data_IF_629525820439
#
_entry.id   IF_629525820439
#
_cell.length_a   1.000
_cell.length_b   1.000
_cell.length_c   1.000
_cell.angle_alpha   90.00
_cell.angle_beta   90.00
_cell.angle_gamma   90.00
#
_symmetry.space_group_name_H-M   'P 1'
#
loop_
_entity.id
_entity.type
_entity.pdbx_description
1 polymer ?
#
# COMPACT_ATOMS: atom_id res chain seq x y z
N UNK A 1 50.12 -13.80 -14.12
CA UNK A 1 49.40 -12.88 -15.67
C UNK A 1 48.36 -11.58 -15.24
N UNK A 2 48.84 -10.95 -14.76
CA UNK A 2 47.83 -9.80 -14.65
C UNK A 2 48.39 -8.82 -15.77
N UNK A 3 46.96 -8.68 -16.73
CA UNK A 3 47.19 -7.47 -17.57
C UNK A 3 47.15 -6.52 -17.50
N UNK A 4 47.75 -5.23 -17.00
CA UNK A 4 48.04 -3.96 -17.04
C UNK A 4 47.26 -3.36 -18.25
N UNK A 5 45.95 -2.51 -18.19
CA UNK A 5 45.17 -2.08 -19.14
C UNK A 5 45.70 -0.33 -18.95
N UNK A 6 46.34 0.00 -19.70
CA UNK A 6 46.74 1.47 -20.18
C UNK A 6 46.17 1.71 -20.20
N UNK A 7 45.17 2.52 -19.03
CA UNK A 7 44.22 3.79 -19.07
C UNK A 7 44.89 5.29 -19.98
N UNK A 8 44.64 5.24 -21.44
CA UNK A 8 44.94 6.45 -21.90
C UNK A 8 44.15 7.46 -20.97
N UNK A 9 44.57 8.67 -20.25
CA UNK A 9 44.07 9.79 -19.62
C UNK A 9 43.94 10.95 -21.40
N UNK A 10 42.63 10.69 -22.36
CA UNK A 10 42.65 11.63 -22.93
C UNK A 10 42.19 13.09 -22.23
N UNK A 11 42.78 13.98 -22.50
CA UNK A 11 43.28 15.23 -21.60
C UNK A 11 41.92 15.60 -22.38
N UNK A 12 40.99 16.09 -21.35
CA UNK A 12 39.52 16.85 -21.62
C UNK A 12 40.22 18.44 -21.59
N UNK A 13 40.22 18.79 -22.73
CA UNK A 13 40.38 20.05 -23.03
C UNK A 13 39.23 21.40 -22.29
N UNK A 14 39.94 21.96 -21.89
CA UNK A 14 38.93 23.52 -21.04
C UNK A 14 37.98 23.69 -21.20
N UNK A 15 37.28 23.20 -20.38
CA UNK A 15 35.64 23.57 -20.45
C UNK A 15 35.20 24.39 -19.20
N UNK A 16 35.42 25.47 -18.90
CA UNK A 16 34.69 26.26 -18.13
C UNK A 16 33.96 25.47 -16.59
N UNK A 17 35.42 24.81 -15.81
CA UNK A 17 34.85 24.20 -14.67
C UNK A 17 34.79 25.26 -13.65
N UNK A 18 33.33 25.44 -12.76
CA UNK A 18 32.85 26.50 -11.86
C UNK A 18 34.29 26.17 -10.63
N UNK A 19 34.73 27.18 -10.32
CA UNK A 19 35.42 27.75 -9.38
C UNK A 19 35.40 27.46 -7.91
N UNK A 20 34.07 26.52 -7.93
CA UNK A 20 33.28 25.44 -6.32
C UNK A 20 32.17 25.12 -6.90
N UNK A 21 31.99 24.38 -5.94
CA UNK A 21 30.70 23.67 -6.14
C UNK A 21 29.54 24.59 -5.84
N UNK A 22 29.16 25.16 -5.23
CA UNK A 22 28.56 26.39 -4.53
C UNK A 22 27.77 27.56 -5.85
N UNK A 23 29.05 27.75 -6.90
CA UNK A 23 29.06 28.45 -8.44
C UNK A 23 28.87 27.27 -9.25
N UNK A 24 28.35 25.53 -9.16
CA UNK A 24 28.22 25.21 -10.53
C UNK A 24 26.58 24.81 -10.04
N UNK A 25 26.04 25.16 -8.55
CA UNK A 25 25.07 24.76 -7.73
C UNK A 25 24.13 26.01 -8.37
N UNK A 26 24.21 27.19 -8.63
CA UNK A 26 23.75 28.35 -8.91
C UNK A 26 23.66 28.72 -10.58
N UNK A 27 23.97 27.72 -11.41
CA UNK A 27 24.19 27.88 -12.41
C UNK A 27 22.50 27.32 -12.75
N UNK A 28 21.66 27.68 -13.95
CA UNK A 28 20.36 27.29 -14.12
C UNK A 28 20.70 25.58 -14.36
N UNK A 29 21.73 25.50 -14.95
CA UNK A 29 20.92 24.12 -15.90
C UNK A 29 21.43 23.21 -14.56
N UNK A 30 22.04 23.20 -13.43
CA UNK A 30 22.32 22.34 -12.49
C UNK A 30 21.04 22.40 -11.41
N UNK A 31 19.51 23.36 -12.02
CA UNK A 31 18.30 22.96 -11.34
C UNK A 31 17.28 21.96 -12.17
N UNK A 32 17.77 22.35 -14.14
CA UNK A 32 17.44 20.62 -14.73
C UNK A 32 17.89 19.89 -14.52
N UNK A 33 18.87 19.64 -14.01
CA UNK A 33 19.29 18.45 -13.48
C UNK A 33 19.14 17.98 -12.35
N UNK A 34 19.00 18.80 -11.29
CA UNK A 34 18.14 18.56 -10.47
C UNK A 34 16.77 17.79 -10.30
N UNK A 35 16.03 18.54 -11.24
CA UNK A 35 14.56 18.29 -11.39
C UNK A 35 14.66 16.87 -11.92
N UNK A 36 15.37 16.88 -13.27
CA UNK A 36 15.48 15.37 -13.56
C UNK A 36 15.65 14.21 -13.09
N UNK A 37 16.60 14.48 -12.10
CA UNK A 37 16.96 13.55 -10.61
C UNK A 37 15.84 13.25 -10.02
N UNK A 38 15.23 14.38 -9.71
CA UNK A 38 14.39 14.39 -8.86
C UNK A 38 12.92 13.52 -9.67
N UNK A 39 12.74 13.73 -10.71
CA UNK A 39 11.51 13.20 -11.44
C UNK A 39 11.77 11.39 -11.99
N UNK A 40 13.11 11.04 -12.03
CA UNK A 40 13.65 9.53 -11.65
C UNK A 40 13.31 9.28 -10.99
N UNK A 41 14.15 9.66 -9.39
CA UNK A 41 13.26 9.13 -8.32
C UNK A 41 12.24 8.87 -7.76
N UNK A 42 11.14 10.14 -7.92
CA UNK A 42 9.67 10.00 -8.18
C UNK A 42 9.46 8.92 -9.18
N UNK A 43 9.79 8.35 -10.49
CA UNK A 43 9.22 7.53 -11.32
C UNK A 43 9.96 5.80 -10.51
N UNK A 44 10.95 5.62 -10.42
CA UNK A 44 11.66 4.66 -9.31
C UNK A 44 10.61 4.43 -8.58
N UNK A 45 10.08 5.41 -7.55
CA UNK A 45 9.26 4.89 -6.13
C UNK A 45 7.75 4.95 -6.43
N UNK A 46 7.50 5.26 -7.46
CA UNK A 46 6.02 5.01 -8.32
C UNK A 46 6.20 3.85 -8.78
N UNK A 47 7.07 3.17 -9.65
CA UNK A 47 7.44 1.85 -10.06
C UNK A 47 7.42 0.40 -8.92
N UNK A 48 7.90 0.67 -7.60
CA UNK A 48 7.78 -0.06 -6.56
C UNK A 48 6.51 0.13 -5.65
N UNK A 49 5.59 1.01 -5.65
CA UNK A 49 4.62 1.13 -5.64
C UNK A 49 3.85 0.59 -6.36
N UNK A 50 3.59 0.69 -7.82
CA UNK A 50 3.09 -0.06 -8.86
C UNK A 50 3.12 -1.81 -8.73
N UNK A 51 4.22 -2.18 -8.73
CA UNK A 51 4.64 -3.25 -8.21
C UNK A 51 3.66 -3.99 -6.76
N UNK A 52 4.23 -3.33 -5.89
CA UNK A 52 3.54 -3.24 -4.49
C UNK A 52 2.12 -3.86 -4.92
N UNK A 53 1.53 -3.01 -5.07
CA UNK A 53 -0.31 -3.04 -6.04
C UNK A 53 -0.74 -4.00 -6.25
N UNK A 54 -0.04 -4.27 -7.54
CA UNK A 54 -0.22 -5.39 -8.56
C UNK A 54 -0.10 -6.68 -7.91
N UNK A 55 0.69 -7.25 -6.62
CA UNK A 55 1.01 -8.08 -5.69
C UNK A 55 -0.32 -8.63 -5.10
N UNK A 56 -1.17 -7.55 -4.88
CA UNK A 56 -2.47 -7.61 -4.36
C UNK A 56 -3.67 -7.80 -5.06
N UNK A 57 -3.52 -8.35 -6.18
CA UNK A 57 -4.55 -8.32 -7.45
C UNK A 57 -5.28 -9.59 -7.17
N UNK A 58 -4.08 -10.35 -7.00
CA UNK A 58 -4.48 -11.90 -6.55
C UNK A 58 -5.35 -12.42 -5.49
N UNK A 59 -4.63 -11.60 -4.44
CA UNK A 59 -5.16 -11.33 -3.03
C UNK A 59 -6.71 -10.85 -2.76
N UNK A 60 -6.65 -9.93 -3.51
CA UNK A 60 -8.39 -9.40 -3.93
C UNK A 60 -8.77 -10.40 -4.80
N UNK A 61 -9.00 -11.10 -5.70
CA UNK A 61 -9.47 -11.43 -6.86
C UNK A 61 -9.72 -12.99 -6.11
N UNK A 62 -9.00 -13.41 -5.09
CA UNK A 62 -9.19 -14.63 -4.50
C UNK A 62 -10.78 -14.33 -3.19
N UNK A 63 -10.53 -12.85 -2.63
CA UNK A 63 -11.33 -12.72 -1.81
C UNK A 63 -12.38 -12.70 -2.40
N UNK A 64 -12.74 -11.73 -3.58
CA UNK A 64 -13.91 -11.59 -4.34
C UNK A 64 -14.19 -12.58 -4.52
N UNK A 65 -13.46 -13.38 -5.34
CA UNK A 65 -14.18 -15.13 -5.71
C UNK A 65 -14.46 -15.41 -4.48
N UNK A 66 -14.44 -15.73 -3.52
CA UNK A 66 -14.89 -16.33 -2.22
C UNK A 66 -16.37 -15.37 -1.71
N UNK A 67 -16.66 -14.13 -1.78
CA UNK A 67 -17.23 -13.67 -1.62
C UNK A 67 -18.95 -13.88 -2.32
N UNK A 68 -18.36 -13.57 -3.56
CA UNK A 68 -19.36 -13.29 -4.82
C UNK A 68 -19.84 -15.02 -5.04
N UNK A 69 -18.75 -16.20 -4.90
CA UNK A 69 -19.15 -17.15 -4.81
C UNK A 69 -20.49 -18.23 -3.56
N UNK A 70 -20.92 -16.96 -2.72
CA UNK A 70 -21.76 -17.05 -2.31
C UNK A 70 -22.90 -16.48 -2.86
N UNK A 71 -24.03 -17.03 -2.74
CA UNK A 71 -25.52 -16.13 -3.06
C UNK A 71 -25.84 -14.94 -2.31
N UNK A 72 -25.54 -13.72 -2.83
CA UNK A 72 -25.96 -12.54 -1.83
C UNK A 72 -27.04 -12.39 -1.50
N UNK A 73 -28.38 -12.96 -2.40
CA UNK A 73 -29.76 -13.07 -2.14
C UNK A 73 -30.08 -13.92 -1.32
N UNK A 74 -29.37 -14.98 -1.01
CA UNK A 74 -29.89 -16.02 -0.15
C UNK A 74 -29.33 -15.50 1.75
N UNK A 75 -28.73 -14.82 1.51
CA UNK A 75 -28.05 -14.34 3.23
C UNK A 75 -28.26 -13.11 3.81
N UNK A 76 -29.13 -13.34 5.21
CA UNK A 76 -29.10 -12.14 6.06
C UNK A 76 -28.12 -11.17 5.63
N UNK A 77 -28.50 -9.87 6.30
CA UNK A 77 -27.81 -8.65 6.93
C UNK A 77 -26.18 -9.30 7.80
N UNK A 78 -26.68 -10.45 8.61
CA UNK A 78 -25.73 -10.81 9.69
C UNK A 78 -25.28 -11.90 8.95
N UNK A 79 -25.55 -12.40 8.06
CA UNK A 79 -25.06 -13.87 7.51
C UNK A 79 -23.75 -13.06 6.78
N UNK A 80 -24.07 -11.97 5.86
CA UNK A 80 -23.24 -11.20 5.01
C UNK A 80 -22.19 -10.67 5.79
N UNK A 81 -22.63 -9.78 7.69
CA UNK A 81 -21.46 -9.92 7.95
C UNK A 81 -20.41 -10.66 8.91
N UNK A 82 -21.12 -11.77 8.85
CA UNK A 82 -20.19 -12.97 9.58
C UNK A 82 -19.56 -13.13 8.51
N UNK A 83 -19.92 -13.68 7.15
CA UNK A 83 -19.24 -14.06 6.21
C UNK A 83 -17.67 -13.17 5.68
N UNK A 84 -18.35 -11.93 5.95
CA UNK A 84 -16.95 -11.22 5.48
C UNK A 84 -15.80 -11.01 6.88
N UNK A 85 -16.47 -11.03 8.04
CA UNK A 85 -15.57 -11.22 8.85
C UNK A 85 -14.91 -12.76 9.02
N UNK A 86 -15.38 -13.79 8.34
CA UNK A 86 -14.52 -14.61 7.67
C UNK A 86 -13.26 -14.59 6.81
N UNK A 87 -13.57 -13.96 5.78
CA UNK A 87 -13.22 -13.98 4.54
C UNK A 87 -11.90 -13.08 4.76
N UNK A 88 -12.56 -12.17 5.29
CA UNK A 88 -11.18 -11.15 5.66
C UNK A 88 -10.20 -11.41 6.74
N UNK A 89 -10.75 -12.14 7.90
CA UNK A 89 -9.86 -12.34 8.88
C UNK A 89 -8.96 -13.21 9.14
N UNK A 90 -9.14 -13.97 7.40
CA UNK A 90 -8.27 -15.66 7.40
C UNK A 90 -7.26 -15.09 6.33
N UNK A 91 -7.88 -14.64 5.07
CA UNK A 91 -6.71 -14.57 4.20
C UNK A 91 -6.32 -13.18 3.88
N UNK A 92 -6.74 -11.60 4.48
CA UNK A 92 -5.96 -10.23 3.84
C UNK A 92 -5.30 -10.29 5.26
N UNK A 93 -5.50 -10.61 6.50
CA UNK A 93 -5.12 -10.05 7.43
C UNK A 93 -3.46 -10.88 7.53
N UNK A 94 -3.08 -11.85 7.07
CA UNK A 94 -1.91 -12.66 6.93
C UNK A 94 -1.27 -11.82 5.63
N UNK A 95 -1.40 -11.70 4.87
CA UNK A 95 -0.72 -10.68 3.69
C UNK A 95 -0.28 -9.21 4.73
N UNK A 96 -1.40 -9.05 5.50
CA UNK A 96 -1.21 -7.44 5.76
C UNK A 96 -0.03 -7.57 6.76
N UNK A 97 -0.12 -8.34 7.58
CA UNK A 97 0.65 -8.65 8.39
C UNK A 97 2.68 -9.15 7.99
N UNK A 98 2.64 -9.82 6.70
CA UNK A 98 3.62 -9.39 6.34
C UNK A 98 4.19 -8.20 5.42
N UNK A 99 3.44 -7.82 5.00
CA UNK A 99 3.93 -6.61 3.86
C UNK A 99 3.56 -5.52 3.98
N UNK A 100 3.69 -4.24 4.07
CA UNK A 100 3.44 -3.02 4.00
C UNK A 100 2.05 -2.61 3.10
N UNK A 101 1.04 -2.42 3.33
CA UNK A 101 -0.21 -2.24 2.81
C UNK A 101 -0.24 -1.18 1.95
N UNK A 102 -0.40 -1.40 0.50
CA UNK A 102 -0.39 0.47 0.22
C UNK A 102 -1.92 1.10 0.35
N UNK A 103 -1.86 2.34 0.58
CA UNK A 103 -3.36 2.78 1.03
C UNK A 103 -4.51 2.78 -0.02
N UNK A 104 -4.29 2.79 -1.57
CA UNK A 104 -4.79 1.94 -2.36
C UNK A 104 -5.76 0.95 -2.13
N UNK A 105 -4.68 0.16 -1.96
CA UNK A 105 -5.04 -1.54 -1.86
C UNK A 105 -6.34 -1.35 -0.36
N UNK A 106 -5.93 -0.97 0.68
CA UNK A 106 -6.84 -0.64 1.40
C UNK A 106 -8.27 0.09 1.01
N UNK A 107 -8.56 1.28 0.54
CA UNK A 107 -9.53 1.78 -0.21
C UNK A 107 -10.42 0.95 -0.85
N UNK A 108 -9.51 0.01 -1.65
CA UNK A 108 -10.23 -0.90 -2.71
C UNK A 108 -10.78 -1.91 -2.05
N UNK A 109 -10.35 -2.68 -1.09
CA UNK A 109 -10.37 -3.59 -0.38
C UNK A 109 -11.85 -2.97 0.57
N UNK A 110 -11.73 -1.68 0.84
CA UNK A 110 -12.86 -1.69 2.17
C UNK A 110 -14.46 -0.75 1.29
N UNK A 111 -13.76 -0.75 -0.20
CA UNK A 111 -15.03 -0.62 -1.20
C UNK A 111 -15.31 -1.77 -1.41
N UNK A 112 -15.04 -3.07 -1.74
CA UNK A 112 -15.52 -4.13 -1.78
C UNK A 112 -16.22 -4.85 -0.92
N UNK A 113 -15.91 -4.88 0.34
CA UNK A 113 -16.64 -4.62 1.74
C UNK A 113 -17.77 -4.09 2.12
N UNK A 114 -17.83 -2.90 1.26
CA UNK A 114 -19.21 -2.16 1.49
C UNK A 114 -20.01 -2.56 0.53
N UNK A 115 -19.58 -2.77 -0.29
CA UNK A 115 -20.66 -3.40 -1.72
C UNK A 115 -20.77 -4.45 -1.76
N UNK A 116 -20.41 -5.80 -0.97
CA UNK A 116 -21.01 -6.83 -0.26
C UNK A 116 -21.83 -6.68 0.63
N UNK A 117 -21.61 -6.00 1.48
CA UNK A 117 -22.32 -5.58 2.59
C UNK A 117 -23.65 -5.02 2.17
N UNK A 118 -24.06 -4.21 1.13
CA UNK A 118 -24.82 -3.60 0.85
C UNK A 118 -26.05 -4.60 -0.21
N UNK A 119 -25.19 -5.87 -0.33
CA UNK A 119 -25.86 -6.74 -1.60
C UNK A 119 -25.82 -6.80 -3.18
N UNK A 120 -24.69 -5.55 -3.55
CA UNK A 120 -25.14 -4.91 -4.39
C UNK A 120 -23.47 -5.67 -5.48
N UNK A 121 -24.54 -6.06 -6.72
CA UNK A 121 -23.31 -6.62 -7.59
C UNK A 121 -22.08 -5.86 -7.71
N UNK A 122 -21.61 -5.97 -8.67
CA UNK A 122 -20.32 -5.29 -8.83
C UNK A 122 -20.00 -4.36 -10.27
N UNK A 123 -21.58 -4.91 -10.87
CA UNK A 123 -21.62 -3.92 -12.14
C UNK A 123 -23.24 -3.05 -11.84
N UNK A 124 -23.12 -3.20 -10.36
CA UNK A 124 -24.58 -2.77 -10.36
C UNK A 124 -24.70 -1.04 -9.90
N UNK A 125 -25.22 -0.20 -9.95
CA UNK A 125 -25.38 1.35 -9.62
C UNK A 125 -26.09 1.07 -8.62
N UNK A 126 -26.59 0.68 -7.50
CA UNK A 126 -27.21 0.43 -6.37
C UNK A 126 -27.05 0.96 -5.36
N UNK A 127 -27.87 1.83 -5.07
CA UNK A 127 -28.23 3.03 -3.60
C UNK A 127 -27.61 2.21 -2.66
N UNK A 128 -26.19 2.46 -1.80
CA UNK A 128 -25.76 2.15 -0.81
C UNK A 128 -27.08 2.23 0.41
N UNK A 129 -27.21 0.90 0.92
CA UNK A 129 -28.97 1.19 2.12
C UNK A 129 -27.95 1.63 3.38
N UNK A 130 -26.72 1.39 3.85
CA UNK A 130 -26.15 1.32 4.78
C UNK A 130 -24.95 1.85 5.21
N UNK A 131 -25.02 3.37 5.50
CA UNK A 131 -23.58 3.73 5.09
C UNK A 131 -22.25 3.01 6.12
N UNK A 132 -21.07 2.80 4.95
CA UNK A 132 -19.97 1.87 5.81
C UNK A 132 -19.38 2.91 6.66
N UNK A 133 -19.29 3.88 6.98
CA UNK A 133 -18.92 4.60 8.39
C UNK A 133 -19.86 3.82 9.41
N UNK A 134 -20.93 4.15 9.52
CA UNK A 134 -21.96 3.29 10.77
C UNK A 134 -21.61 2.06 10.88
N UNK A 135 -20.96 1.07 10.35
CA UNK A 135 -20.59 -0.61 10.14
C UNK A 135 -19.48 -0.56 11.05
N UNK A 136 -18.30 0.92 10.69
CA UNK A 136 -17.45 0.68 10.94
C UNK A 136 -17.11 1.33 12.60
N UNK A 137 -18.70 1.70 12.61
CA UNK A 137 -18.25 2.53 14.55
C UNK A 137 -18.71 1.21 15.12
N UNK A 138 -17.50 1.64 16.61
CA UNK A 138 -17.92 0.53 17.75
C UNK A 138 -19.50 0.67 18.07
N UNK A 139 -19.77 -0.74 19.05
CA UNK A 139 -21.54 -0.97 19.08
C UNK A 139 -21.65 -0.05 19.90
N UNK A 140 -20.83 0.22 20.72
CA UNK A 140 -21.03 1.12 22.07
C UNK A 140 -21.49 2.42 21.78
N UNK A 141 -20.68 2.72 20.82
CA UNK A 141 -21.10 4.27 19.84
C UNK A 141 -22.73 4.03 19.22
N UNK A 142 -23.10 2.58 18.81
CA UNK A 142 -24.75 2.69 18.17
C UNK A 142 -24.19 2.01 16.60
N UNK A 143 -22.97 1.65 16.20
CA UNK A 143 -22.68 0.98 14.84
C UNK A 143 -22.66 -0.63 14.91
N UNK A 144 -22.08 -1.21 13.88
CA UNK A 144 -22.18 -2.72 13.47
C UNK A 144 -20.64 -3.33 14.19
N UNK A 145 -19.59 -2.36 14.51
CA UNK A 145 -18.29 -2.94 15.87
C UNK A 145 -17.46 -3.81 14.57
N UNK A 146 -17.83 -3.15 13.10
CA UNK A 146 -16.45 -4.28 12.02
C UNK A 146 -15.34 -3.27 12.49
N UNK A 147 -14.31 -3.50 12.45
CA UNK A 147 -12.96 -3.07 12.64
C UNK A 147 -12.45 -2.33 10.84
N UNK A 148 -12.37 -1.30 11.08
CA UNK A 148 -11.38 -0.48 9.47
C UNK A 148 -10.27 -1.31 9.03
N UNK A 149 -10.23 -2.01 8.49
CA UNK A 149 -9.05 -2.46 7.30
C UNK A 149 -7.70 -0.98 7.40
N UNK A 150 -7.83 -0.08 7.29
CA UNK A 150 -6.67 1.24 7.82
C UNK A 150 -6.64 0.93 9.52
N UNK A 151 -7.47 1.18 10.19
CA UNK A 151 -7.19 1.00 12.31
C UNK A 151 -6.09 -0.58 11.64
N UNK A 152 -6.90 -1.36 11.11
CA UNK A 152 -6.17 -3.12 11.51
C UNK A 152 -4.97 -2.83 10.93
N UNK A 153 -4.58 -2.24 9.45
CA UNK A 153 -3.07 -2.04 9.20
C UNK A 153 -2.03 -1.45 10.17
N UNK A 154 -2.72 0.20 10.42
CA UNK A 154 -2.16 0.50 11.66
C UNK A 154 -1.43 -0.15 12.62
N UNK A 155 -2.20 -1.22 13.76
CA UNK A 155 -2.39 -1.78 14.34
C UNK A 155 -1.49 -2.58 14.37
N UNK A 156 -1.42 -3.62 13.08
CA UNK A 156 -0.28 -4.57 12.64
C UNK A 156 1.14 -4.47 12.43
N UNK A 157 1.34 -3.19 11.97
CA UNK A 157 2.46 -2.34 11.49
C UNK A 157 3.27 -1.53 13.18
N UNK A 158 2.54 -1.44 13.56
CA UNK A 158 2.86 -0.70 15.00
C UNK A 158 3.44 -1.90 16.09
N UNK A 159 2.62 -3.34 15.62
CA UNK A 159 2.62 -4.71 16.74
C UNK A 159 4.09 -5.49 15.84
N UNK A 160 4.13 -5.26 14.77
CA UNK A 160 5.70 -5.70 13.90
C UNK A 160 6.65 -4.72 14.37
N UNK A 161 6.82 -3.28 14.64
CA UNK A 161 8.08 -2.87 14.78
C UNK A 161 8.42 -2.83 16.58
N UNK A 162 6.92 -3.12 17.07
CA UNK A 162 6.86 -3.14 18.75
C UNK A 162 7.77 -4.28 19.72
N UNK A 163 7.56 -5.80 18.36
CA UNK A 163 8.46 -6.75 19.25
C UNK A 163 10.07 -6.48 18.87
N UNK A 164 10.50 -5.61 17.72
CA UNK A 164 11.61 -5.44 17.76
C UNK A 164 12.32 -4.59 18.76
N UNK A 165 12.11 -3.50 19.39
CA UNK A 165 12.21 -3.09 20.44
C UNK A 165 12.39 -3.08 21.54
N UNK A 166 11.15 -4.50 21.74
CA UNK A 166 11.03 -5.40 23.05
C UNK A 166 12.59 -6.42 22.94
N UNK A 167 12.78 -6.54 21.99
CA UNK A 167 14.15 -7.72 22.43
C UNK A 167 15.63 -6.85 22.36
N UNK A 168 15.58 -5.80 21.97
CA UNK A 168 16.80 -4.82 22.29
C UNK A 168 16.69 -4.53 23.61
N UNK A 169 15.94 -4.01 24.26
CA UNK A 169 16.26 -3.80 25.92
C UNK A 169 16.11 -4.80 27.13
N UNK A 170 16.53 -6.16 26.90
CA UNK A 170 16.85 -7.22 27.71
C UNK A 170 18.19 -7.33 27.76
N UNK A 171 19.14 -6.97 26.90
CA UNK A 171 20.96 -7.39 27.10
C UNK A 171 21.10 -5.69 27.45
N UNK A 172 21.06 -5.32 28.91
CA UNK A 172 21.92 -4.09 29.22
C UNK A 172 22.03 -4.60 31.08
#
# INVERSE_FOLDING_TARGET
MCLYIDAEEHKLGDLGEPANYKAALLDPKSEKWLNAMNVEMQSMKDNEVWVLVKSWDEVIDKMVNRLFKWKMKTLSIRGRLTLLKAVFGSMPIYHMSIFKVPMLVLQRMESIRCYFFNGNDLDSKRSIWVSWNKVLTSKEKGGLGVSSLFALNRALMFNGFGWEDRWRGSND
#
